data_IF_597331729073
#
_entry.id   IF_597331729073
#
_cell.length_a   1.000
_cell.length_b   1.000
_cell.length_c   1.000
_cell.angle_alpha   90.00
_cell.angle_beta   90.00
_cell.angle_gamma   90.00
#
_symmetry.space_group_name_H-M   'P 1'
#
loop_
_entity.id
_entity.type
_entity.pdbx_description
1 polymer ?
#
# COMPACT_ATOMS: atom_id res chain seq x y z
N UNK A 1 -22.18 25.83 -13.92
CA UNK A 1 -20.96 26.07 -14.78
C UNK A 1 -19.89 26.28 -13.78
N UNK A 2 -19.12 25.83 -13.27
CA UNK A 2 -18.04 26.35 -12.41
C UNK A 2 -17.04 25.42 -12.73
N UNK A 3 -15.69 25.26 -13.83
CA UNK A 3 -14.31 24.94 -13.46
C UNK A 3 -14.07 23.91 -13.23
N UNK A 4 -14.32 22.82 -14.37
CA UNK A 4 -13.28 21.98 -14.68
C UNK A 4 -11.71 22.46 -15.44
N UNK A 5 -11.10 23.04 -13.89
CA UNK A 5 -9.86 23.11 -14.81
C UNK A 5 -9.15 21.98 -14.93
N UNK A 6 -9.48 21.69 -16.31
CA UNK A 6 -8.37 20.88 -17.44
C UNK A 6 -6.28 21.20 -16.94
N UNK A 7 -6.13 20.79 -16.49
CA UNK A 7 -5.11 20.73 -15.92
C UNK A 7 -3.84 20.02 -17.06
N UNK A 8 -3.61 20.96 -18.11
CA UNK A 8 -2.99 20.06 -18.74
C UNK A 8 -1.20 20.04 -17.98
N UNK A 9 -0.81 19.22 -18.15
CA UNK A 9 0.49 18.95 -17.71
C UNK A 9 0.58 17.32 -17.35
N UNK A 10 2.18 17.50 -18.56
CA UNK A 10 2.37 15.71 -18.67
C UNK A 10 2.88 15.05 -17.48
N UNK A 11 3.26 15.79 -16.80
CA UNK A 11 3.02 15.18 -15.29
C UNK A 11 2.06 14.67 -14.30
N UNK A 12 0.91 14.62 -14.73
CA UNK A 12 -0.40 14.07 -14.22
C UNK A 12 -0.63 12.38 -14.82
N UNK A 13 -0.65 12.99 -16.22
CA UNK A 13 -0.77 11.31 -16.48
C UNK A 13 0.58 10.35 -16.54
N UNK A 14 1.82 10.72 -15.74
CA UNK A 14 2.90 9.68 -15.14
C UNK A 14 2.56 9.60 -13.56
N UNK A 15 2.59 10.37 -13.52
CA UNK A 15 1.79 10.26 -12.13
C UNK A 15 0.42 8.93 -11.38
N UNK A 16 -0.31 9.71 -12.16
CA UNK A 16 -1.46 8.53 -12.64
C UNK A 16 -0.90 7.07 -12.72
N UNK A 17 -0.53 6.51 -13.91
CA UNK A 17 0.33 5.28 -14.50
C UNK A 17 1.24 4.66 -13.32
N UNK A 18 1.93 5.83 -12.40
CA UNK A 18 2.97 5.08 -11.43
C UNK A 18 1.97 4.64 -10.54
N UNK A 19 0.83 5.21 -9.56
CA UNK A 19 0.16 4.87 -9.45
C UNK A 19 -0.52 3.81 -9.49
N UNK A 20 -0.74 3.33 -10.62
CA UNK A 20 -1.88 2.34 -11.07
C UNK A 20 -0.49 0.97 -10.78
N UNK A 21 0.91 1.29 -11.52
CA UNK A 21 1.48 -0.18 -11.58
C UNK A 21 1.99 0.02 -10.10
N UNK A 22 2.24 0.94 -9.15
CA UNK A 22 2.70 0.57 -8.01
C UNK A 22 1.69 -0.12 -7.34
N UNK A 23 0.32 0.40 -7.22
CA UNK A 23 -0.25 -0.19 -6.32
C UNK A 23 -1.04 -1.71 -6.81
N UNK A 24 -0.88 -1.53 -8.04
CA UNK A 24 -1.42 -3.38 -8.70
C UNK A 24 -0.14 -4.42 -8.33
N UNK A 25 1.14 -3.56 -8.09
CA UNK A 25 2.08 -4.69 -7.58
C UNK A 25 2.48 -4.76 -5.83
N UNK A 26 1.96 -3.33 -5.61
CA UNK A 26 2.24 -3.33 -3.81
C UNK A 26 1.03 -4.53 -3.15
N UNK A 27 -0.18 -4.24 -3.52
CA UNK A 27 -1.21 -4.97 -3.29
C UNK A 27 -0.73 -6.63 -2.93
N UNK A 28 -0.68 -7.23 -4.22
CA UNK A 28 0.18 -8.84 -3.87
C UNK A 28 1.19 -8.57 -2.94
N UNK A 29 2.01 -8.10 -2.94
CA UNK A 29 2.67 -8.38 -1.97
C UNK A 29 2.92 -8.13 -0.86
N UNK A 30 2.04 -7.21 -0.61
CA UNK A 30 1.89 -6.96 1.10
C UNK A 30 0.52 -7.99 1.41
N UNK A 31 -0.19 -8.50 0.78
CA UNK A 31 -0.85 -9.54 0.69
C UNK A 31 -0.62 -10.78 0.74
N UNK A 32 0.83 -10.85 0.07
CA UNK A 32 1.58 -12.20 0.49
C UNK A 32 2.43 -11.82 1.79
N UNK A 33 2.77 -10.41 2.30
CA UNK A 33 3.57 -10.43 3.25
C UNK A 33 2.64 -10.22 4.77
N UNK A 34 1.72 -10.08 4.62
CA UNK A 34 0.04 -10.06 5.86
C UNK A 34 -0.37 -11.39 5.78
N UNK A 35 -0.12 -12.44 5.17
CA UNK A 35 -0.63 -13.85 4.58
C UNK A 35 0.62 -14.73 5.80
N UNK A 36 2.24 -14.62 5.31
CA UNK A 36 3.27 -15.07 6.08
C UNK A 36 3.23 -14.30 7.05
N UNK A 37 2.98 -13.41 7.68
CA UNK A 37 2.74 -12.71 9.08
C UNK A 37 2.00 -13.45 9.72
N UNK A 38 0.53 -13.76 9.44
CA UNK A 38 -0.35 -14.03 9.74
C UNK A 38 -0.26 -15.22 10.34
N UNK A 39 -0.13 -17.00 9.57
CA UNK A 39 0.31 -17.80 9.16
C UNK A 39 1.81 -18.43 10.49
N UNK A 40 2.63 -17.48 10.03
CA UNK A 40 4.14 -17.93 10.27
C UNK A 40 4.85 -17.25 11.67
N UNK A 41 3.52 -15.93 11.92
CA UNK A 41 4.26 -15.07 13.15
C UNK A 41 5.29 -13.97 13.18
N UNK A 42 5.88 -14.15 11.42
CA UNK A 42 7.08 -13.67 11.04
C UNK A 42 6.91 -12.94 9.42
N UNK A 43 7.81 -11.91 9.29
CA UNK A 43 7.58 -11.49 8.39
C UNK A 43 8.08 -11.73 7.33
N UNK A 44 8.18 -11.44 6.00
CA UNK A 44 8.84 -12.00 4.59
C UNK A 44 10.06 -12.17 5.13
N UNK A 45 11.01 -13.37 4.30
CA UNK A 45 12.36 -13.46 4.40
C UNK A 45 13.31 -12.20 3.75
N UNK A 46 13.85 -11.46 4.36
CA UNK A 46 14.37 -10.50 3.45
C UNK A 46 15.11 -10.58 2.00
N UNK A 47 15.55 -11.78 1.84
CA UNK A 47 15.97 -12.29 0.45
C UNK A 47 17.55 -11.77 0.26
N UNK A 48 18.07 -12.39 -0.29
CA UNK A 48 19.62 -11.76 -0.99
C UNK A 48 19.66 -10.68 -0.83
N UNK A 49 20.51 -10.05 -0.18
CA UNK A 49 20.36 -8.25 0.08
C UNK A 49 19.78 -7.99 0.82
N UNK A 50 18.31 -7.86 1.12
CA UNK A 50 17.62 -7.31 1.63
C UNK A 50 16.22 -7.19 0.67
N UNK A 51 16.48 -7.74 -0.60
CA UNK A 51 16.05 -6.73 -1.90
C UNK A 51 14.22 -7.46 -1.30
N UNK A 52 13.73 -8.31 -1.04
CA UNK A 52 12.37 -8.83 -0.67
C UNK A 52 11.51 -7.73 0.75
N UNK A 53 12.56 -7.55 1.55
CA UNK A 53 12.57 -6.83 2.58
C UNK A 53 11.62 -5.46 2.02
N UNK A 54 13.16 -4.91 1.06
CA UNK A 54 13.10 -3.56 0.72
C UNK A 54 11.68 -3.03 -0.42
N UNK A 55 11.19 -4.31 -1.40
CA UNK A 55 10.22 -4.08 -1.26
C UNK A 55 8.83 -4.10 -1.19
N UNK A 56 8.72 -5.09 -0.18
CA UNK A 56 7.55 -4.95 1.18
C UNK A 56 7.78 -3.61 1.52
N UNK A 57 8.82 -3.01 2.21
CA UNK A 57 8.71 -1.61 2.86
C UNK A 57 8.44 -0.41 1.69
N UNK A 58 8.85 -0.39 0.49
CA UNK A 58 8.55 0.20 -0.63
C UNK A 58 6.60 0.02 -0.96
N UNK A 59 6.61 -1.16 -1.07
CA UNK A 59 5.03 -1.32 -1.02
C UNK A 59 4.02 -0.46 0.48
N UNK A 60 4.37 -0.66 1.11
CA UNK A 60 3.30 -0.24 2.27
C UNK A 60 3.55 1.40 2.19
N UNK A 61 4.87 2.26 2.07
CA UNK A 61 5.10 3.54 1.55
C UNK A 61 3.56 3.82 0.00
N UNK A 62 4.05 3.03 -0.97
CA UNK A 62 2.92 3.05 -1.86
C UNK A 62 1.50 3.28 -1.27
N UNK A 63 1.38 2.16 -0.65
CA UNK A 63 -0.30 1.85 -0.33
C UNK A 63 -0.42 3.19 0.56
N UNK A 64 -0.02 3.84 1.64
CA UNK A 64 -0.32 4.77 2.30
C UNK A 64 -0.04 5.89 1.76
N UNK A 65 1.02 6.54 0.49
CA UNK A 65 1.02 7.29 -0.21
C UNK A 65 -0.46 7.52 -1.30
N UNK A 66 -0.75 6.29 -1.57
CA UNK A 66 -2.65 6.47 -2.26
C UNK A 66 -3.82 6.95 -1.30
N UNK A 67 -3.56 6.04 -0.49
CA UNK A 67 -4.46 6.21 0.77
C UNK A 67 -4.36 7.60 1.42
N UNK A 68 -3.40 8.01 1.38
CA UNK A 68 -2.95 9.70 2.04
C UNK A 68 -3.50 10.55 0.90
N UNK A 69 -2.98 10.19 -0.32
CA UNK A 69 -3.58 11.32 -1.58
C UNK A 69 -5.23 10.86 -1.64
N UNK A 70 -5.91 10.56 -1.68
CA UNK A 70 -7.21 10.00 -1.58
C UNK A 70 -7.74 10.74 -0.51
N UNK A 71 -7.45 10.63 0.94
CA UNK A 71 -7.67 11.31 1.78
C UNK A 71 -7.96 13.31 1.85
N UNK A 72 -6.33 13.18 1.13
CA UNK A 72 -6.48 14.44 0.81
C UNK A 72 -7.40 15.24 0.44
N UNK A 73 -7.31 14.27 -1.27
CA UNK A 73 -8.56 14.74 -2.27
C UNK A 73 -9.86 14.93 -2.22
N UNK A 74 -10.28 13.70 -1.13
CA UNK A 74 -11.50 13.34 -0.92
C UNK A 74 -11.92 14.67 0.22
N UNK A 75 -10.61 15.36 1.20
CA UNK A 75 -11.16 16.48 1.77
C UNK A 75 -11.39 17.64 1.34
N UNK A 76 -10.55 18.01 0.04
CA UNK A 76 -10.58 19.25 -1.04
C UNK A 76 -11.57 19.23 -1.48
N UNK A 77 -11.84 18.56 -2.45
CA UNK A 77 -12.89 17.90 -3.66
C UNK A 77 -14.25 17.76 -3.14
N UNK A 78 -14.36 16.87 -2.03
CA UNK A 78 -15.05 15.81 -1.58
C UNK A 78 -15.86 14.26 -2.41
N UNK A 79 -14.69 13.93 -3.57
CA UNK A 79 -14.44 12.90 -4.04
C UNK A 79 -13.25 12.32 -3.90
N UNK A 80 -13.24 11.40 -3.90
CA UNK A 80 -12.18 10.26 -4.05
C UNK A 80 -11.04 10.21 -5.69
N UNK A 81 -10.22 9.53 -5.91
CA UNK A 81 -9.33 9.71 -6.58
C UNK A 81 -9.53 9.97 -8.44
N UNK A 82 -9.82 10.34 -9.44
CA UNK A 82 -9.85 10.08 -10.63
C UNK A 82 -9.77 8.73 -11.16
N UNK A 83 -10.89 8.28 -11.27
CA UNK A 83 -11.36 6.70 -11.96
C UNK A 83 -9.84 6.37 -12.60
N UNK A 84 -9.24 7.46 -13.50
CA UNK A 84 -8.11 7.33 -14.18
C UNK A 84 -8.14 6.45 -15.83
N UNK A 85 -7.50 5.85 -16.67
CA UNK A 85 -7.53 5.56 -18.02
C UNK A 85 -8.12 3.64 -17.17
N UNK A 86 -9.07 3.76 -18.00
CA UNK A 86 -9.64 2.12 -17.94
C UNK A 86 -10.62 2.14 -15.88
N UNK A 87 -10.52 2.88 -15.63
CA UNK A 87 -11.06 2.71 -13.83
C UNK A 87 -9.89 2.43 -13.01
N UNK A 88 -8.51 1.97 -13.61
CA UNK A 88 -7.48 1.63 -13.16
C UNK A 88 -6.98 2.34 -11.52
N UNK A 89 -7.01 3.62 -11.48
CA UNK A 89 -6.56 4.61 -10.33
C UNK A 89 -7.70 4.17 -9.67
N UNK A 90 -8.65 4.06 -9.45
CA UNK A 90 -9.72 4.27 -9.06
C UNK A 90 -9.86 2.62 -7.84
N UNK A 91 -9.53 1.64 -8.84
CA UNK A 91 -9.71 -0.03 -8.63
C UNK A 91 -8.19 0.28 -7.43
N UNK A 92 -7.53 0.64 -7.37
CA UNK A 92 -6.54 1.25 -6.82
C UNK A 92 -6.61 1.95 -5.56
N UNK A 93 -6.69 2.98 -5.68
CA UNK A 93 -7.66 3.20 -4.44
C UNK A 93 -8.58 2.53 -3.45
N UNK A 94 -9.17 1.71 -4.42
CA UNK A 94 -10.31 0.64 -3.04
C UNK A 94 -9.39 -0.67 -2.42
N UNK A 95 -8.45 -0.81 -3.51
CA UNK A 95 -6.69 -2.09 -3.26
C UNK A 95 -6.22 -1.75 -2.22
N UNK A 96 -5.91 -0.44 -2.37
CA UNK A 96 -5.16 0.77 -1.13
C UNK A 96 -5.80 0.61 0.51
N UNK A 97 -7.03 1.06 -0.07
CA UNK A 97 -7.80 0.91 1.06
C UNK A 97 -7.86 -0.39 1.91
N UNK A 98 -8.39 -1.47 1.27
CA UNK A 98 -8.53 -3.07 1.33
C UNK A 98 -7.12 -3.39 1.95
N UNK A 99 -6.15 -2.99 1.92
CA UNK A 99 -4.56 -2.96 2.21
C UNK A 99 -4.83 -2.85 3.09
N UNK A 100 -4.86 -1.37 3.32
CA UNK A 100 -4.77 -0.67 5.36
C UNK A 100 -5.62 -1.37 5.86
N UNK A 101 -6.75 -1.45 5.26
CA UNK A 101 -7.41 -2.21 6.55
C UNK A 101 -7.00 -3.88 6.97
N UNK A 102 -6.45 -4.45 5.67
CA UNK A 102 -6.08 -5.71 6.36
C UNK A 102 -4.85 -5.78 7.08
N UNK A 103 -3.81 -5.20 7.34
CA UNK A 103 -2.46 -4.37 7.78
C UNK A 103 -2.75 -4.23 9.17
N UNK A 104 -3.89 -2.81 9.46
CA UNK A 104 -4.35 -2.52 10.69
C UNK A 104 -4.74 -4.48 11.44
N UNK A 105 -6.32 -4.84 10.71
CA UNK A 105 -6.48 -6.30 11.13
C UNK A 105 -5.21 -7.27 11.66
N UNK A 106 -4.30 -7.59 10.67
CA UNK A 106 -3.21 -8.46 10.87
C UNK A 106 -2.17 -8.14 12.12
N UNK A 107 -1.99 -6.86 12.28
CA UNK A 107 -0.96 -6.20 13.01
C UNK A 107 -1.75 -5.87 14.24
N UNK A 108 -3.05 -5.84 14.09
CA UNK A 108 -3.95 -5.69 15.60
C UNK A 108 -3.76 -6.89 16.29
N UNK A 109 -4.12 -8.19 15.27
CA UNK A 109 -4.26 -9.98 15.60
C UNK A 109 -3.07 -10.01 16.59
N UNK A 110 -2.10 -9.26 15.93
CA UNK A 110 -0.85 -9.75 16.08
C UNK A 110 0.01 -9.48 17.83
N UNK A 111 -0.66 -7.98 17.97
CA UNK A 111 -0.09 -7.58 18.91
C UNK A 111 -1.01 -7.91 20.04
N UNK A 112 -2.24 -8.12 19.47
CA UNK A 112 -2.56 -9.02 21.24
C UNK A 112 -2.58 -10.88 21.10
N UNK A 113 -2.24 -11.53 19.78
CA UNK A 113 -1.41 -12.79 20.34
C UNK A 113 0.28 -12.88 20.56
N UNK A 114 0.71 -12.05 20.11
CA UNK A 114 1.93 -12.20 20.54
C UNK A 114 3.00 -11.48 21.47
N UNK A 115 1.71 -9.65 21.92
CA UNK A 115 2.29 -8.93 22.38
C UNK A 115 3.18 -7.87 21.61
N UNK A 116 3.58 -8.11 20.78
CA UNK A 116 4.14 -7.32 20.26
C UNK A 116 4.20 -7.01 18.38
N UNK A 117 4.23 -6.11 17.67
CA UNK A 117 4.42 -5.86 16.29
C UNK A 117 5.70 -6.21 15.50
N UNK A 118 5.92 -7.33 14.89
CA UNK A 118 7.29 -7.77 14.32
C UNK A 118 8.08 -6.59 13.88
N UNK A 119 9.25 -6.00 13.97
CA UNK A 119 10.32 -5.31 13.61
C UNK A 119 10.24 -4.93 12.33
N UNK A 120 10.52 -3.80 11.48
CA UNK A 120 10.68 -3.78 10.14
C UNK A 120 12.04 -4.32 9.45
N UNK A 121 12.95 -4.89 10.43
CA UNK A 121 14.38 -5.89 10.15
C UNK A 121 14.20 -6.91 10.33
N UNK A 122 14.59 -7.79 9.86
CA UNK A 122 14.67 -9.14 10.10
C UNK A 122 15.43 -9.44 11.30
N UNK A 123 14.71 -9.98 12.37
CA UNK A 123 14.73 -10.50 13.69
C UNK A 123 15.20 -12.28 13.79
N UNK A 124 16.14 -12.60 14.56
CA UNK A 124 17.30 -13.65 14.94
C UNK A 124 15.96 -14.91 15.19
N UNK A 125 14.99 -14.14 15.51
CA UNK A 125 13.86 -15.03 16.14
C UNK A 125 13.18 -16.10 14.86
N UNK A 126 12.88 -14.96 13.66
CA UNK A 126 12.64 -15.71 12.45
C UNK A 126 13.48 -15.70 11.66
N UNK A 127 14.72 -15.51 10.98
CA UNK A 127 15.58 -15.32 10.19
C UNK A 127 16.95 -15.45 10.57
N UNK A 128 17.70 -16.01 11.81
CA UNK A 128 18.84 -16.29 12.81
C UNK A 128 19.94 -15.40 13.01
#
# INVERSE_FOLDING_TARGET
MGMAKESSNSGDGITEKVAIVGGLVSTPVIAWSLYTLKTTGCGLPPGPGGSIGALEGVSYLIVVGIVAWSSYTKYKTGSGLPNGPFGLLGAVEGLSYLSLLAILVVFGVQFFEQGSIPGPLPSDQCFG
#
